data_IF_885977876223
#
_entry.id   IF_885977876223
#
_cell.length_a   1.000
_cell.length_b   1.000
_cell.length_c   1.000
_cell.angle_alpha   90.00
_cell.angle_beta   90.00
_cell.angle_gamma   90.00
#
_symmetry.space_group_name_H-M   'P 1'
#
loop_
_entity.id
_entity.type
_entity.pdbx_description
1 polymer ?
#
# COMPACT_ATOMS: atom_id res chain seq x y z
N UNK A 1 -34.30 20.00 7.79
CA UNK A 1 -34.15 19.64 6.21
C UNK A 1 -33.22 20.92 5.11
N UNK A 2 -32.13 20.97 5.04
CA UNK A 2 -31.43 22.29 4.40
C UNK A 2 -31.49 21.99 2.89
N UNK A 3 -32.33 23.07 2.54
CA UNK A 3 -32.43 22.83 0.84
C UNK A 3 -31.37 22.59 -0.31
N UNK A 4 -30.52 21.82 0.18
CA UNK A 4 -29.11 21.69 -0.68
C UNK A 4 -29.37 20.39 -1.63
N UNK A 5 -29.10 20.61 -2.87
CA UNK A 5 -28.72 19.65 -4.24
C UNK A 5 -28.25 18.32 -3.41
N UNK A 6 -28.93 16.71 -3.42
CA UNK A 6 -28.87 15.63 -2.76
C UNK A 6 -26.79 15.65 -3.69
N UNK A 7 -26.52 16.31 -4.73
CA UNK A 7 -25.26 16.37 -5.22
C UNK A 7 -24.11 17.72 -4.29
N UNK A 8 -24.16 18.57 -3.76
CA UNK A 8 -23.89 19.39 -3.07
C UNK A 8 -23.40 18.35 -1.44
N UNK A 9 -24.91 17.77 -1.10
CA UNK A 9 -24.77 17.20 0.28
C UNK A 9 -23.52 15.92 -0.19
N UNK A 10 -23.47 15.07 -1.15
CA UNK A 10 -23.05 13.98 -0.98
C UNK A 10 -21.03 14.65 -1.39
N UNK A 11 -20.78 15.61 -2.30
CA UNK A 11 -19.43 15.91 -2.15
C UNK A 11 -18.97 17.18 -1.14
N UNK A 12 -19.37 17.68 -0.52
CA UNK A 12 -19.34 18.65 0.86
C UNK A 12 -19.52 17.70 1.80
N UNK A 13 -20.45 16.94 2.26
CA UNK A 13 -20.48 16.26 3.19
C UNK A 13 -19.81 14.66 3.24
N UNK A 14 -20.51 13.95 2.67
CA UNK A 14 -20.34 12.47 2.27
C UNK A 14 -18.52 11.98 2.15
N UNK A 15 -18.49 12.83 0.93
CA UNK A 15 -16.62 12.54 0.50
C UNK A 15 -15.43 12.62 1.67
N UNK A 16 -15.52 13.75 2.30
CA UNK A 16 -14.47 14.35 3.24
C UNK A 16 -14.88 13.27 4.59
N UNK A 17 -15.91 12.98 5.09
CA UNK A 17 -16.41 11.91 6.03
C UNK A 17 -15.84 10.48 6.16
N UNK A 18 -16.35 9.57 5.08
CA UNK A 18 -15.82 8.49 4.27
C UNK A 18 -13.85 8.98 4.05
N UNK A 19 -13.70 9.81 3.65
CA UNK A 19 -12.02 9.68 2.91
C UNK A 19 -11.37 9.18 3.66
N UNK A 20 -11.39 8.95 5.21
CA UNK A 20 -10.49 7.92 6.12
C UNK A 20 -10.90 6.27 5.99
N UNK A 21 -11.73 6.31 5.71
CA UNK A 21 -12.34 5.09 5.72
C UNK A 21 -12.32 4.25 4.17
N UNK A 22 -12.39 5.32 3.21
CA UNK A 22 -11.65 4.59 2.23
C UNK A 22 -10.04 5.05 1.83
N UNK A 23 -9.68 5.77 2.71
CA UNK A 23 -7.75 5.15 2.98
C UNK A 23 -7.69 4.21 3.17
N UNK A 24 -8.41 3.60 4.26
CA UNK A 24 -8.17 2.66 5.33
C UNK A 24 -8.26 1.41 4.19
N UNK A 25 -9.41 1.72 3.35
CA UNK A 25 -9.54 0.36 2.36
C UNK A 25 -8.64 0.85 1.56
N UNK A 26 -7.75 1.44 0.70
CA UNK A 26 -6.85 1.20 0.31
C UNK A 26 -5.53 1.01 0.77
N UNK A 27 -5.44 0.88 1.81
CA UNK A 27 -3.98 0.42 2.68
C UNK A 27 -4.27 -1.10 2.39
N UNK A 28 -5.41 -1.69 2.53
CA UNK A 28 -5.50 -3.19 2.18
C UNK A 28 -5.11 -3.43 1.02
N UNK A 29 -5.65 -2.71 -0.23
CA UNK A 29 -5.65 -3.01 -1.83
C UNK A 29 -3.76 -2.85 -1.98
N UNK A 30 -3.29 -1.89 -1.46
CA UNK A 30 -1.94 -1.71 -1.48
C UNK A 30 -0.63 -2.99 -0.88
N UNK A 31 -1.53 -3.09 0.50
CA UNK A 31 -0.64 -4.71 0.58
C UNK A 31 -0.59 -5.70 -0.03
N UNK A 32 -2.34 -5.74 -0.87
CA UNK A 32 -2.29 -7.20 -1.65
C UNK A 32 -1.49 -6.79 -2.96
N UNK A 33 -1.55 -5.49 -3.79
CA UNK A 33 -1.41 -4.79 -4.47
C UNK A 33 0.60 -5.29 -4.62
N UNK A 34 1.07 -4.91 -3.54
CA UNK A 34 2.43 -5.58 -3.38
C UNK A 34 3.06 -6.80 -3.14
N UNK A 35 2.16 -7.65 -2.73
CA UNK A 35 2.19 -9.04 -2.53
C UNK A 35 1.79 -9.77 -4.39
N UNK A 36 0.98 -9.12 -4.77
CA UNK A 36 1.01 -9.04 -6.61
C UNK A 36 1.94 -9.06 -7.65
N UNK A 37 2.81 -8.27 -6.67
CA UNK A 37 3.71 -7.59 -7.71
C UNK A 37 5.01 -8.48 -7.55
N UNK A 38 5.13 -8.66 -6.30
CA UNK A 38 6.54 -9.78 -6.24
C UNK A 38 5.99 -11.17 -6.61
N UNK A 39 5.26 -11.28 -6.83
CA UNK A 39 4.32 -12.63 -7.61
C UNK A 39 4.76 -12.57 -8.96
N UNK A 40 4.33 -11.29 -9.41
CA UNK A 40 4.64 -11.15 -10.85
C UNK A 40 5.93 -11.10 -11.17
N UNK A 41 7.27 -10.67 -10.79
CA UNK A 41 8.45 -10.56 -10.49
C UNK A 41 8.73 -11.72 -10.26
N UNK A 42 8.27 -13.18 -9.80
CA UNK A 42 8.63 -14.28 -9.61
C UNK A 42 8.46 -14.84 -11.22
N UNK A 43 7.06 -14.85 -12.02
CA UNK A 43 6.58 -15.75 -12.92
C UNK A 43 6.79 -14.80 -14.37
N UNK A 44 7.27 -13.75 -14.36
CA UNK A 44 7.26 -12.87 -15.71
C UNK A 44 8.67 -13.02 -16.14
N UNK A 45 9.61 -13.33 -14.93
CA UNK A 45 10.72 -13.60 -15.45
C UNK A 45 11.93 -12.39 -16.10
N UNK A 46 11.35 -11.36 -15.96
CA UNK A 46 12.22 -10.12 -15.90
C UNK A 46 13.38 -10.49 -15.27
N UNK A 47 14.98 -10.66 -15.61
CA UNK A 47 15.93 -11.07 -14.94
C UNK A 47 16.64 -10.07 -14.09
N UNK A 48 15.16 -9.35 -13.38
CA UNK A 48 15.72 -7.74 -12.38
C UNK A 48 14.81 -7.97 -11.48
N UNK A 49 14.71 -8.33 -10.64
CA UNK A 49 13.32 -8.14 -9.66
C UNK A 49 13.95 -8.72 -8.26
N UNK A 50 13.37 -8.52 -7.15
CA UNK A 50 13.56 -8.96 -5.35
C UNK A 50 12.82 -10.60 -5.43
N UNK A 51 11.70 -10.64 -6.21
CA UNK A 51 10.79 -11.98 -6.38
C UNK A 51 11.74 -12.45 -7.40
N UNK A 52 12.35 -12.26 -8.53
CA UNK A 52 13.11 -13.14 -9.21
C UNK A 52 14.66 -13.27 -8.64
N UNK A 53 15.11 -12.72 -7.65
CA UNK A 53 16.51 -13.06 -6.73
C UNK A 53 16.39 -14.07 -5.82
N UNK A 54 15.08 -14.27 -5.23
CA UNK A 54 14.47 -15.51 -4.03
C UNK A 54 14.64 -16.83 -5.39
N UNK A 55 13.63 -16.85 -6.63
CA UNK A 55 13.37 -17.51 -6.93
C UNK A 55 15.17 -18.47 -7.80
N UNK A 56 15.70 -17.84 -7.98
CA UNK A 56 16.92 -17.98 -8.71
C UNK A 56 17.90 -18.40 -7.07
N UNK A 57 18.11 -17.75 -6.23
CA UNK A 57 18.59 -18.30 -5.02
C UNK A 57 18.27 -19.40 -4.46
N UNK A 58 17.07 -19.46 -4.48
CA UNK A 58 16.23 -21.31 -4.11
C UNK A 58 16.47 -22.09 -5.16
N UNK A 59 16.32 -22.02 -6.13
CA UNK A 59 17.12 -22.87 -7.60
C UNK A 59 18.56 -22.97 -7.45
N UNK A 60 19.41 -22.40 -6.51
CA UNK A 60 20.82 -22.56 -6.16
C UNK A 60 21.07 -22.98 -5.21
N UNK A 61 19.50 -23.73 -4.17
CA UNK A 61 20.27 -23.64 -2.58
C UNK A 61 20.42 -22.94 -2.15
N UNK A 62 20.86 -22.09 -2.09
CA UNK A 62 21.31 -21.03 -1.54
C UNK A 62 20.08 -20.60 -0.49
N UNK A 63 19.70 -21.03 0.82
CA UNK A 63 18.42 -20.82 1.44
C UNK A 63 19.31 -19.23 2.41
N UNK A 64 20.71 -18.87 2.61
CA UNK A 64 20.88 -18.07 3.02
C UNK A 64 20.88 -16.81 2.24
N UNK A 65 20.90 -16.38 1.15
CA UNK A 65 20.75 -15.65 -0.17
C UNK A 65 19.25 -15.23 -0.32
N UNK A 66 18.27 -16.24 -0.16
CA UNK A 66 16.78 -16.37 -0.31
C UNK A 66 16.39 -15.95 1.09
N UNK A 67 17.21 -15.97 2.43
CA UNK A 67 15.98 -15.41 3.59
C UNK A 67 17.08 -13.72 3.48
N UNK A 68 18.19 -13.64 2.94
CA UNK A 68 18.49 -11.88 2.71
C UNK A 68 17.29 -11.50 1.86
N UNK A 69 17.03 -11.76 0.54
CA UNK A 69 15.81 -11.04 -0.03
C UNK A 69 14.25 -11.22 0.56
N UNK A 70 14.21 -12.19 1.25
CA UNK A 70 13.18 -12.27 1.85
C UNK A 70 13.03 -10.72 2.99
N UNK A 71 14.20 -10.90 3.93
CA UNK A 71 14.04 -9.52 4.81
C UNK A 71 13.53 -8.30 4.22
N UNK A 72 15.03 -8.05 2.84
CA UNK A 72 14.88 -7.06 2.27
C UNK A 72 13.40 -6.31 1.76
N UNK A 73 12.84 -7.61 1.42
CA UNK A 73 11.12 -7.29 0.90
C UNK A 73 10.30 -6.78 2.02
N UNK A 74 10.27 -7.21 3.30
CA UNK A 74 9.63 -7.09 4.59
C UNK A 74 10.08 -5.87 4.74
N UNK A 75 11.23 -5.48 4.95
CA UNK A 75 11.99 -3.98 4.85
C UNK A 75 11.05 -2.84 4.15
N UNK A 76 10.79 -3.27 2.91
CA UNK A 76 10.19 -2.18 2.03
C UNK A 76 8.85 -2.25 2.21
N UNK A 77 8.12 -3.58 2.14
CA UNK A 77 6.76 -3.69 2.34
C UNK A 77 6.71 -2.72 3.59
N UNK A 78 7.29 -3.10 4.67
CA UNK A 78 7.18 -1.85 5.90
C UNK A 78 7.03 -0.79 5.39
N UNK A 79 8.43 -0.05 4.72
CA UNK A 79 8.81 1.44 4.48
C UNK A 79 7.83 2.03 3.91
N UNK A 80 7.01 0.77 2.84
CA UNK A 80 6.00 1.55 2.14
C UNK A 80 4.56 1.95 3.14
N UNK A 81 4.14 0.52 3.59
CA UNK A 81 2.91 0.92 4.73
C UNK A 81 3.64 2.11 5.39
N UNK A 82 4.14 2.67 6.11
CA UNK A 82 4.46 3.54 6.96
C UNK A 82 4.56 4.94 6.32
N UNK A 83 5.02 4.92 5.01
CA UNK A 83 5.41 5.77 4.18
C UNK A 83 3.75 6.22 3.48
N UNK A 84 3.38 5.51 2.93
CA UNK A 84 2.08 5.81 2.47
C UNK A 84 0.78 5.79 3.09
N UNK A 85 0.61 5.19 4.31
CA UNK A 85 -0.35 5.68 5.40
C UNK A 85 -0.50 6.84 6.40
N UNK A 86 0.96 6.53 6.79
CA UNK A 86 1.20 8.06 7.65
C UNK A 86 1.34 9.14 7.29
N UNK A 87 1.70 9.14 5.81
CA UNK A 87 1.92 10.59 5.19
C UNK A 87 0.70 10.75 4.87
N UNK A 88 -0.09 10.15 4.20
CA UNK A 88 -1.55 10.47 3.77
C UNK A 88 -2.88 10.26 4.62
N UNK A 89 -2.55 9.70 5.80
CA UNK A 89 -3.30 9.83 6.91
C UNK A 89 -3.19 11.32 7.75
N UNK A 90 -2.10 11.79 7.58
CA UNK A 90 -1.94 13.35 8.02
C UNK A 90 -1.97 13.98 7.42
N UNK A 91 -2.14 13.96 6.22
CA UNK A 91 -2.75 14.91 5.14
C UNK A 91 -4.12 15.38 5.19
N UNK A 92 -4.86 14.03 5.05
CA UNK A 92 -6.55 14.37 5.17
C UNK A 92 -6.68 14.42 6.28
N UNK A 93 -5.95 13.78 7.58
CA UNK A 93 -6.42 15.04 8.70
C UNK A 93 -5.94 16.12 9.26
N UNK A 94 -4.87 16.53 8.92
CA UNK A 94 -4.78 17.98 8.67
C UNK A 94 -5.87 19.20 7.55
N UNK A 95 -6.40 18.29 6.95
CA UNK A 95 -7.00 18.92 5.53
C UNK A 95 -8.65 18.80 6.19
N UNK A 96 -8.87 17.67 6.87
CA UNK A 96 -10.34 18.27 8.14
C UNK A 96 -9.90 18.40 9.20
N UNK A 97 -8.91 19.12 9.47
CA UNK A 97 -9.16 20.43 10.66
C UNK A 97 -9.32 19.46 12.04
N UNK A 98 -9.09 18.23 11.98
CA UNK A 98 -9.01 17.51 13.12
C UNK A 98 -7.55 17.16 13.83
N UNK A 99 -7.28 18.11 14.45
CA UNK A 99 -6.13 18.40 14.86
C UNK A 99 -6.35 18.89 16.26
N UNK A 100 -6.20 17.49 17.22
CA UNK A 100 -6.33 18.02 18.69
C UNK A 100 -5.29 17.06 18.87
#
# INVERSE_FOLDING_TARGET
MSGRSRSDTFAEVLIPFAALDILSGLRIGIANGWRMLISAEMVVGVALGLGFAIQITTGYIDYASAFACIVIICIIGLIIDKVVLEVLENYVRSKLGMEE
#
